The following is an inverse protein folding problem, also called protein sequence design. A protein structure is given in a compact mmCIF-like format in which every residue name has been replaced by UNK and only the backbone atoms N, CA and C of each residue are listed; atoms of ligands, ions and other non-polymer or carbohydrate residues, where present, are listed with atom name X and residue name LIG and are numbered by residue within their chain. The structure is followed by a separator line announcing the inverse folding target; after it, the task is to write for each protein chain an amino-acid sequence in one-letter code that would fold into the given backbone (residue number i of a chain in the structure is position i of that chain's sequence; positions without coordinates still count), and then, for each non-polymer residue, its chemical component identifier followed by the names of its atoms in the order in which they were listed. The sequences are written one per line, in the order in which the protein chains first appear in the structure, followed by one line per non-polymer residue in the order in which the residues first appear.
data_IF_644286862683
#
_entry.id   IF_644286862683
#
_cell.length_a   1.000
_cell.length_b   1.000
_cell.length_c   1.000
_cell.angle_alpha   90.00
_cell.angle_beta   90.00
_cell.angle_gamma   90.00
#
_symmetry.space_group_name_H-M   'P 1'
#
loop_
_entity.id
_entity.type
_entity.pdbx_description
1 polymer ?
#
# COMPACT_ATOMS: atom_id res chain seq x y z
N UNK A 1 25.35 3.55 5.03
CA UNK A 1 24.51 2.58 5.15
C UNK A 1 23.70 1.44 4.40
N UNK A 2 23.71 0.45 5.12
CA UNK A 2 23.54 -0.75 4.09
C UNK A 2 22.08 -0.95 4.61
N UNK A 3 20.83 -1.69 3.97
CA UNK A 3 19.67 -1.58 3.98
C UNK A 3 19.34 -2.35 4.18
N UNK A 4 18.65 -3.63 4.75
CA UNK A 4 17.49 -5.26 4.32
C UNK A 4 16.08 -5.02 4.59
N UNK A 5 15.41 -5.34 3.73
CA UNK A 5 14.39 -5.02 3.90
C UNK A 5 13.71 -6.39 3.73
N UNK A 6 12.96 -6.81 4.65
CA UNK A 6 11.84 -8.10 4.78
C UNK A 6 10.26 -7.68 4.50
N UNK A 7 10.49 -7.96 3.47
CA UNK A 7 8.73 -8.17 2.77
C UNK A 7 8.66 -9.16 3.12
N UNK A 8 7.60 -9.39 3.91
CA UNK A 8 6.39 -10.26 3.55
C UNK A 8 5.36 -10.32 2.49
N UNK A 9 4.35 -11.06 2.48
CA UNK A 9 2.86 -11.38 1.49
C UNK A 9 1.85 -10.30 2.07
N UNK A 10 1.55 -9.48 1.58
CA UNK A 10 1.18 -8.04 1.79
C UNK A 10 -0.15 -8.11 0.97
N UNK A 11 -0.18 -8.81 -0.28
CA UNK A 11 -1.28 -8.56 -1.02
C UNK A 11 -1.82 -10.09 -1.88
N UNK A 12 -2.83 -10.47 -1.69
CA UNK A 12 -3.16 -11.57 -1.96
C UNK A 12 -4.67 -12.13 -2.90
N UNK A 13 -4.30 -12.58 -3.87
CA UNK A 13 -4.88 -12.45 -5.09
C UNK A 13 -5.08 -13.89 -5.66
N UNK A 14 -5.33 -14.92 -4.59
CA UNK A 14 -5.14 -16.16 -4.74
C UNK A 14 -5.40 -16.68 -2.79
N UNK A 15 -6.19 -17.24 -3.10
CA UNK A 15 -6.67 -18.27 -1.42
C UNK A 15 -5.90 -19.07 -1.26
N UNK A 16 -4.68 -20.04 -2.47
CA UNK A 16 -3.87 -20.85 -1.78
C UNK A 16 -2.90 -19.81 -0.94
N UNK A 17 -2.45 -18.76 -0.86
CA UNK A 17 -1.82 -18.13 -0.13
C UNK A 17 -2.13 -17.31 0.90
N UNK A 18 -3.25 -17.64 0.99
CA UNK A 18 -3.51 -17.51 3.00
C UNK A 18 -2.77 -17.28 4.03
N UNK A 19 -2.29 -18.68 3.74
CA UNK A 19 -1.51 -19.23 4.94
C UNK A 19 0.01 -18.39 5.13
N UNK A 20 0.29 -17.91 3.54
CA UNK A 20 1.62 -17.24 3.53
C UNK A 20 1.62 -15.83 4.03
N UNK A 21 0.49 -15.24 4.56
CA UNK A 21 -0.19 -13.63 4.69
C UNK A 21 -0.15 -14.15 6.43
N UNK A 22 0.93 -13.55 6.98
CA UNK A 22 1.52 -13.43 8.56
C UNK A 22 0.59 -12.11 9.23
N UNK A 23 -0.17 -11.68 9.03
CA UNK A 23 -1.12 -11.27 9.00
C UNK A 23 -2.47 -11.78 9.32
N UNK A 24 -2.62 -13.20 8.68
CA UNK A 24 -4.00 -14.16 8.83
C UNK A 24 -3.50 -14.79 9.62
N UNK A 25 -2.25 -14.83 10.24
CA UNK A 25 -1.78 -15.86 11.28
C UNK A 25 -2.03 -15.59 12.94
N UNK A 26 -3.08 -15.17 13.44
CA UNK A 26 -3.58 -14.20 14.33
C UNK A 26 -3.36 -14.97 15.68
N UNK A 27 -2.96 -15.79 16.02
CA UNK A 27 -2.10 -16.83 17.22
C UNK A 27 -0.61 -16.51 17.14
N UNK A 28 0.21 -16.66 15.89
CA UNK A 28 1.54 -16.30 15.36
C UNK A 28 1.92 -14.57 15.09
N UNK A 29 0.99 -13.70 15.32
CA UNK A 29 1.50 -12.65 14.86
C UNK A 29 2.20 -11.86 16.26
N UNK A 30 2.02 -11.65 17.11
CA UNK A 30 2.83 -11.14 18.42
C UNK A 30 4.58 -12.18 18.65
N UNK A 31 4.55 -13.26 18.03
CA UNK A 31 6.00 -14.10 17.76
C UNK A 31 6.65 -13.84 16.51
N UNK A 32 5.60 -13.35 15.35
CA UNK A 32 6.67 -12.49 13.98
C UNK A 32 6.84 -11.40 14.41
N UNK A 33 5.92 -10.47 15.16
CA UNK A 33 6.52 -9.23 15.64
C UNK A 33 7.66 -8.91 16.49
N UNK A 34 7.46 -10.11 17.16
CA UNK A 34 8.72 -10.33 18.49
C UNK A 34 10.47 -10.62 17.41
N UNK A 35 10.31 -11.77 16.56
CA UNK A 35 11.31 -11.81 15.39
C UNK A 35 11.86 -10.45 14.75
N UNK A 36 10.75 -10.30 13.92
CA UNK A 36 11.15 -8.80 13.44
C UNK A 36 11.67 -7.72 13.83
N UNK A 37 11.36 -7.64 15.31
CA UNK A 37 12.02 -6.68 16.05
C UNK A 37 13.20 -6.94 16.33
N UNK A 38 12.98 -8.11 17.00
CA UNK A 38 14.55 -8.56 17.75
C UNK A 38 15.78 -8.99 16.60
N UNK A 39 15.35 -8.47 15.39
CA UNK A 39 16.33 -9.02 13.91
C UNK A 39 16.43 -7.39 13.53
N UNK A 40 15.29 -6.48 13.81
CA UNK A 40 15.97 -4.99 13.44
C UNK A 40 17.03 -4.37 14.50
N UNK A 41 16.19 -4.78 15.83
CA UNK A 41 17.89 -4.10 17.06
C UNK A 41 19.25 -4.93 17.18
N UNK A 42 19.25 -6.17 16.20
CA UNK A 42 20.29 -6.80 15.94
C UNK A 42 20.82 -6.28 15.06
N UNK A 43 19.99 -6.21 13.54
CA UNK A 43 21.19 -5.42 12.55
C UNK A 43 21.51 -3.80 12.67
N UNK A 44 20.67 -3.02 13.81
CA UNK A 44 21.16 -1.59 14.06
C UNK A 44 22.57 -1.92 14.66
N UNK A 45 22.76 -2.89 15.80
CA UNK A 45 24.20 -3.12 16.23
C UNK A 45 25.56 -3.23 15.11
N UNK A 46 24.87 -3.81 14.55
CA UNK A 46 25.86 -4.00 13.12
C UNK A 46 26.16 -2.49 11.98
N UNK A 47 25.22 -1.76 12.58
CA UNK A 47 24.89 -0.64 11.55
C UNK A 47 24.30 -0.86 10.14
N UNK A 48 23.11 -1.65 10.31
CA UNK A 48 22.74 -1.93 9.44
C UNK A 48 21.16 -1.58 9.89
N UNK A 49 20.29 -1.04 8.73
CA UNK A 49 18.88 -0.59 8.71
C UNK A 49 17.96 -1.90 8.30
N UNK A 50 17.57 -2.47 9.06
CA UNK A 50 16.16 -3.91 8.83
C UNK A 50 14.92 -3.13 9.04
N UNK A 51 14.80 -2.76 7.66
CA UNK A 51 13.37 -2.41 7.32
C UNK A 51 11.81 -3.75 6.98
N UNK A 52 11.12 -3.66 7.83
CA UNK A 52 9.70 -4.30 7.36
C UNK A 52 8.21 -3.80 7.88
N UNK A 53 7.36 -4.74 7.34
CA UNK A 53 6.11 -4.05 7.81
C UNK A 53 5.50 -5.12 8.86
N UNK A 54 4.47 -4.48 9.47
CA UNK A 54 3.83 -4.96 10.47
C UNK A 54 3.51 -6.27 10.16
N UNK A 55 3.42 -7.73 10.93
CA UNK A 55 2.90 -8.80 10.63
C UNK A 55 0.91 -8.12 11.27
N UNK A 56 0.51 -7.60 12.01
CA UNK A 56 -0.44 -6.81 12.67
C UNK A 56 -0.81 -6.17 11.71
N UNK A 57 -2.13 -6.06 11.54
CA UNK A 57 -2.89 -4.95 10.42
C UNK A 57 -3.62 -3.76 11.00
N UNK A 58 -3.62 -2.47 11.33
CA UNK A 58 -3.85 -1.57 11.67
C UNK A 58 -5.18 -1.47 11.54
N UNK A 59 -6.30 -1.00 12.18
CA UNK A 59 -7.28 -0.95 11.95
C UNK A 59 -8.06 0.92 11.65
N UNK A 60 -7.07 1.93 12.00
CA UNK A 60 -7.39 2.87 11.72
C UNK A 60 -6.82 3.70 10.80
N UNK A 61 -7.14 4.72 9.96
CA UNK A 61 -6.46 5.38 9.32
C UNK A 61 -5.15 5.94 9.51
N UNK A 62 -4.39 5.31 9.05
CA UNK A 62 -2.80 5.44 9.18
C UNK A 62 -1.86 6.01 8.20
N UNK A 63 -0.33 6.72 8.13
CA UNK A 63 -0.20 6.68 7.29
C UNK A 63 0.08 5.74 5.85
N UNK A 64 0.25 6.29 4.56
CA UNK A 64 0.50 5.04 3.61
C UNK A 64 1.93 4.95 3.53
N UNK A 65 2.01 3.63 3.64
CA UNK A 65 3.23 3.35 3.51
C UNK A 65 4.24 3.27 2.27
N UNK A 66 3.70 3.77 1.32
CA UNK A 66 3.88 3.70 -0.32
C UNK A 66 4.24 4.97 -0.69
N UNK A 67 4.25 5.84 0.79
CA UNK A 67 4.69 7.07 0.18
C UNK A 67 3.87 7.95 -0.75
N UNK A 68 2.56 8.01 -1.26
CA UNK A 68 1.63 8.28 -1.87
C UNK A 68 1.49 9.64 -2.36
N UNK A 69 1.67 10.68 -1.26
CA UNK A 69 2.11 12.21 -1.24
C UNK A 69 3.16 12.82 -1.90
N UNK A 70 4.27 11.85 -2.16
CA UNK A 70 5.67 12.63 -2.64
C UNK A 70 6.11 11.33 -3.52
N UNK A 71 5.19 10.59 -4.08
CA UNK A 71 6.18 9.11 -5.21
C UNK A 71 4.35 9.09 -5.56
N UNK A 72 4.68 8.81 -7.46
CA UNK A 72 3.50 8.23 -7.85
C UNK A 72 4.17 6.87 -8.65
N UNK A 73 3.15 6.12 -9.40
CA UNK A 73 3.75 5.14 -10.27
C UNK A 73 3.21 5.31 -11.34
N UNK A 74 3.92 4.83 -12.70
CA UNK A 74 3.42 4.86 -13.92
C UNK A 74 3.99 3.77 -14.46
N UNK A 75 2.58 3.40 -15.22
CA UNK A 75 2.20 1.68 -15.55
C UNK A 75 2.80 1.58 -16.95
N UNK A 76 3.22 1.04 -17.49
CA UNK A 76 3.65 0.20 -18.63
C UNK A 76 3.06 0.69 -20.07
N UNK A 77 1.64 1.10 -19.54
CA UNK A 77 0.92 1.89 -20.90
C UNK A 77 0.95 3.50 -20.47
N UNK A 78 2.06 3.71 -19.85
CA UNK A 78 1.83 5.30 -18.94
C UNK A 78 0.88 5.78 -18.35
N UNK A 79 -0.02 5.36 -18.16
CA UNK A 79 -0.99 5.47 -16.74
C UNK A 79 -0.39 6.09 -15.63
N UNK A 80 -0.40 7.21 -15.29
CA UNK A 80 -0.01 7.37 -13.70
C UNK A 80 -1.06 7.39 -12.36
N UNK A 81 -1.12 6.30 -12.14
CA UNK A 81 -1.66 6.73 -10.43
C UNK A 81 -0.81 6.45 -9.24
N UNK A 82 -1.87 6.39 -8.07
CA UNK A 82 -1.00 7.01 -6.68
C UNK A 82 0.34 5.61 -6.02
N UNK A 83 -0.42 4.48 -6.42
CA UNK A 83 0.17 3.29 -5.82
C UNK A 83 0.52 1.71 -6.85
N UNK A 84 1.15 1.12 -6.70
CA UNK A 84 1.11 0.16 -7.32
C UNK A 84 -0.04 -1.33 -7.17
N UNK A 85 -0.47 -1.05 -5.89
CA UNK A 85 -2.16 -1.73 -5.44
C UNK A 85 -3.14 -0.86 -6.04
N UNK A 86 -3.22 0.42 -6.99
CA UNK A 86 -4.55 0.70 -8.06
C UNK A 86 -3.49 0.44 -9.29
N UNK A 87 -2.72 -0.09 -9.49
CA UNK A 87 -2.16 0.36 -11.20
C UNK A 87 -3.41 -0.33 -12.31
N UNK A 88 -3.60 0.60 -13.16
CA UNK A 88 -4.47 0.30 -14.32
C UNK A 88 -3.98 -1.34 -15.09
N UNK A 89 -2.85 -1.59 -14.79
CA UNK A 89 -2.24 -2.56 -15.01
C UNK A 89 -3.17 -4.55 -14.41
N UNK A 90 -4.03 -4.01 -12.85
CA UNK A 90 -4.44 -4.50 -12.45
C UNK A 90 -6.03 -4.84 -13.08
N UNK A 91 -6.32 -4.36 -13.70
CA UNK A 91 -7.30 -4.78 -14.75
C UNK A 91 -7.35 -6.31 -15.50
N UNK A 92 -8.52 -7.23 -14.81
CA UNK A 92 -9.01 -8.43 -15.23
C UNK A 92 -8.87 -7.88 -16.76
N UNK A 93 -9.09 -8.89 -17.85
CA UNK A 93 -9.33 -9.10 -19.50
C UNK A 93 -10.81 -8.34 -20.06
N UNK A 94 -11.79 -8.34 -18.97
CA UNK A 94 -13.03 -8.28 -19.08
C UNK A 94 -13.50 -6.33 -18.51
N UNK A 95 -12.69 -5.92 -17.81
CA UNK A 95 -12.75 -4.47 -17.04
C UNK A 95 -13.38 -5.33 -15.75
N UNK A 96 -13.21 -6.66 -15.40
CA UNK A 96 -13.52 -6.34 -14.05
C UNK A 96 -12.15 -6.00 -13.32
N UNK A 97 -12.64 -5.10 -12.40
CA UNK A 97 -11.37 -5.09 -10.78
C UNK A 97 -10.86 -6.32 -10.51
N UNK A 98 -9.85 -6.43 -10.38
CA UNK A 98 -8.99 -7.46 -9.45
C UNK A 98 -9.20 -8.06 -8.35
N UNK A 99 -9.52 -8.50 -7.52
CA UNK A 99 -10.37 -8.88 -6.36
C UNK A 99 -8.60 -9.35 -5.62
N UNK A 100 -8.98 -9.17 -4.26
CA UNK A 100 -7.89 -9.44 -3.66
C UNK A 100 -8.42 -9.61 -2.25
N UNK A 101 -8.21 -10.85 -1.35
CA UNK A 101 -8.17 -10.93 -0.09
C UNK A 101 -7.66 -10.06 1.08
N UNK A 102 -8.63 -9.60 1.86
CA UNK A 102 -8.28 -8.56 3.12
C UNK A 102 -9.30 -8.67 4.02
N UNK A 103 -8.53 -9.58 5.26
CA UNK A 103 -9.38 -9.92 6.52
C UNK A 103 -10.52 -10.74 6.19
N UNK A 104 -10.34 -11.80 5.23
CA UNK A 104 -10.63 -13.28 4.91
C UNK A 104 -12.30 -12.33 4.25
N UNK A 105 -12.27 -11.57 3.32
CA UNK A 105 -12.91 -10.85 2.43
C UNK A 105 -12.29 -10.47 1.57
N UNK A 106 -13.42 -11.18 0.13
CA UNK A 106 -12.85 -10.67 -1.24
C UNK A 106 -13.30 -9.15 -1.42
N UNK A 107 -12.32 -8.55 -1.75
CA UNK A 107 -12.55 -7.07 -1.97
C UNK A 107 -12.10 -6.78 -3.14
N UNK A 108 -13.14 -6.11 -3.71
CA UNK A 108 -12.76 -5.19 -5.44
C UNK A 108 -11.22 -3.76 -5.29
N UNK A 109 -10.38 -4.61 -6.28
CA UNK A 109 -9.16 -3.46 -6.37
C UNK A 109 -9.61 -2.61 -7.68
N UNK A 110 -10.24 -1.25 -7.32
CA UNK A 110 -10.41 -0.43 -8.30
C UNK A 110 -8.57 0.10 -8.79
N UNK A 111 -8.67 0.30 -10.06
CA UNK A 111 -7.16 1.32 -10.62
C UNK A 111 -7.60 2.58 -10.39
N UNK A 112 -6.64 3.23 -9.98
CA UNK A 112 -6.58 4.75 -9.92
C UNK A 112 -5.62 5.23 -10.66
N UNK A 113 -6.32 6.12 -12.15
CA UNK A 113 -5.07 7.14 -12.84
C UNK A 113 -5.57 8.31 -12.47
N UNK A 114 -4.94 9.23 -12.76
CA UNK A 114 -4.66 10.81 -12.98
C UNK A 114 -4.42 11.48 -14.16
N UNK A 115 -4.03 10.43 -15.33
CA UNK A 115 -3.53 11.20 -16.15
C UNK A 115 -2.71 9.55 -17.45
N UNK A 116 -1.88 10.23 -18.33
CA UNK A 116 -1.07 9.32 -19.49
C UNK A 116 0.20 10.17 -19.39
N UNK A 117 1.26 9.74 -19.45
CA UNK A 117 2.51 10.63 -19.51
C UNK A 117 2.57 10.66 -21.49
N UNK A 118 1.92 9.91 -21.94
CA UNK A 118 1.82 10.59 -23.49
C UNK A 118 0.92 11.04 -24.20
N UNK A 119 0.36 11.90 -23.26
CA UNK A 119 -0.72 12.57 -23.62
C UNK A 119 -0.56 13.78 -23.15
N UNK A 120 -0.04 14.58 -21.51
CA UNK A 120 0.23 15.49 -20.63
C UNK A 120 1.99 14.99 -20.01
N UNK A 121 2.27 16.12 -19.53
CA UNK A 121 3.61 15.57 -18.92
C UNK A 121 3.39 15.61 -17.42
N UNK A 122 4.37 14.78 -16.84
CA UNK A 122 4.04 14.22 -14.94
C UNK A 122 3.59 15.13 -14.07
N UNK A 123 4.23 16.42 -14.62
CA UNK A 123 4.05 17.51 -13.78
C UNK A 123 2.80 17.95 -13.66
N UNK A 124 2.05 17.87 -15.22
CA UNK A 124 0.56 18.31 -15.08
C UNK A 124 -0.21 18.01 -14.71
N UNK A 125 -0.04 16.07 -14.50
CA UNK A 125 -1.02 14.99 -14.00
C UNK A 125 -0.96 15.17 -12.33
N UNK A 126 0.62 15.74 -11.69
CA UNK A 126 0.88 15.92 -10.64
C UNK A 126 -0.02 16.80 -10.44
N UNK A 127 -0.17 18.26 -10.66
CA UNK A 127 -1.43 19.39 -10.42
C UNK A 127 -2.41 19.00 -10.72
N UNK A 128 -2.87 18.16 -10.93
CA UNK A 128 -4.56 18.10 -11.29
C UNK A 128 -5.46 17.89 -9.79
N UNK A 129 -6.28 18.51 -9.46
CA UNK A 129 -6.54 18.37 -8.35
C UNK A 129 -7.21 17.00 -7.97
N UNK A 130 -7.92 16.41 -8.59
CA UNK A 130 -8.03 15.36 -8.56
C UNK A 130 -6.85 14.26 -7.96
N UNK A 131 -5.80 14.57 -8.46
CA UNK A 131 -4.43 13.89 -7.71
C UNK A 131 -4.28 14.63 -6.04
N UNK A 132 -4.18 16.09 -6.49
CA UNK A 132 -3.87 16.63 -5.25
C UNK A 132 -5.03 16.31 -4.14
N UNK A 133 -6.19 15.95 -4.18
CA UNK A 133 -7.14 15.96 -3.81
C UNK A 133 -6.99 14.14 -2.96
N UNK A 134 -6.31 13.46 -4.27
CA UNK A 134 -6.30 12.41 -3.02
C UNK A 134 -5.19 11.83 -2.20
N UNK A 135 -3.92 12.94 -2.56
CA UNK A 135 -2.88 13.25 -1.92
C UNK A 135 -3.16 13.88 -0.39
N UNK A 136 -3.92 14.91 -0.40
CA UNK A 136 -4.91 15.53 1.00
C UNK A 136 -5.30 14.53 1.62
N UNK A 137 -5.93 13.03 1.36
CA UNK A 137 -6.77 12.16 1.98
C UNK A 137 -5.61 11.40 3.07
N UNK A 138 -4.63 11.53 2.38
CA UNK A 138 -3.21 10.80 3.02
C UNK A 138 -2.46 11.57 3.70
N UNK A 139 -2.83 13.01 3.82
CA UNK A 139 -1.42 13.92 4.38
C UNK A 139 -1.18 13.47 5.69
N UNK A 140 -0.64 13.30 6.34
CA UNK A 140 -0.12 13.09 7.77
C UNK A 140 -0.57 14.70 8.82
N UNK A 141 -0.39 15.56 7.63
CA UNK A 141 0.08 16.93 8.59
C UNK A 141 -1.37 17.64 8.17
N UNK A 142 -2.27 17.32 7.86
CA UNK A 142 -3.61 18.22 7.47
C UNK A 142 -4.20 17.84 8.66
N UNK A 143 -4.71 18.63 9.00
CA UNK A 143 -5.32 19.25 10.53
C UNK A 143 -6.51 18.55 10.64
N UNK A 144 -7.24 17.80 9.61
CA UNK A 144 -8.63 17.16 9.45
C UNK A 144 -8.79 15.79 8.93
N UNK A 145 -8.26 14.49 10.06
CA UNK A 145 -8.05 13.16 9.20
C UNK A 145 -8.99 13.09 8.41
N UNK A 146 -8.41 13.13 7.34
CA UNK A 146 -9.50 12.38 6.12
C UNK A 146 -10.42 11.69 6.87
N UNK A 147 -11.59 11.40 6.36
CA UNK A 147 -12.66 10.48 6.85
C UNK A 147 -12.27 9.11 6.20
N UNK A 148 -12.57 8.13 7.00
CA UNK A 148 -12.18 6.90 6.27
C UNK A 148 -13.15 6.35 5.17
N UNK A 149 -14.06 6.92 4.87
CA UNK A 149 -15.18 6.70 4.19
C UNK A 149 -14.92 7.74 2.52
N UNK A 150 -14.26 8.23 2.81
CA UNK A 150 -14.19 9.11 1.74
C UNK A 150 -12.17 8.36 0.41
N UNK A 151 -11.87 8.33 1.12
CA UNK A 151 -10.82 6.65 0.78
C UNK A 151 -11.26 6.18 -0.52
N UNK A 152 -10.44 5.93 -1.22
CA UNK A 152 -10.86 5.54 -2.49
C UNK A 152 -11.19 3.79 -2.04
N UNK A 153 -11.97 2.68 -2.91
CA UNK A 153 -12.06 1.24 -1.93
C UNK A 153 -11.02 0.80 -1.99
N UNK A 154 -9.41 0.64 -2.86
CA UNK A 154 -8.72 -0.14 -2.80
C UNK A 154 -7.95 0.22 -1.57
N UNK A 155 -7.84 1.58 -1.10
CA UNK A 155 -7.30 2.28 0.10
C UNK A 155 -7.61 1.68 1.30
N UNK A 156 -9.47 1.40 1.20
CA UNK A 156 -10.01 1.17 2.39
C UNK A 156 -9.60 -0.39 3.31
N UNK A 157 -9.87 -0.83 1.94
CA UNK A 157 -8.62 -2.58 1.93
C UNK A 157 -7.42 -3.21 1.97
N UNK A 158 -6.79 -1.92 2.12
CA UNK A 158 -5.38 -1.91 1.98
C UNK A 158 -4.41 -2.51 3.22
N UNK A 159 -3.51 -3.31 3.32
CA UNK A 159 -2.44 -3.57 4.40
C UNK A 159 -1.29 -2.81 4.27
N UNK A 160 -1.11 -1.54 3.59
CA UNK A 160 0.32 -0.71 4.01
C UNK A 160 -0.37 0.70 4.40
N UNK A 161 -0.75 0.46 5.96
CA UNK A 161 -0.61 1.68 6.84
C UNK A 161 0.22 1.35 8.41
N UNK A 162 0.71 2.54 8.13
CA UNK A 162 1.84 2.50 8.98
C UNK A 162 1.36 3.14 10.36
N UNK A 163 2.10 2.89 11.89
CA UNK A 163 1.47 3.27 12.61
C UNK A 163 2.00 4.82 13.08
#
# INVERSE_FOLDING_TARGET
MEQIVGSHLTWILNNSLLPEALFNLEEEQQRFSDILEATAAEAKKENLTFAFNSPVLQKQAAHCTENVCRSCVVSVNGDVGPCVFTSSTLLQDNRQPLVHVFQNSLEPCYPLSFGNIAHESLTRIWEKKAYHQFRNLHDPEMTIPGNPSQLPQSCRSCCKKEV
#
